data_IF_498446044481
#
_entry.id   IF_498446044481
#
_cell.length_a   1.000
_cell.length_b   1.000
_cell.length_c   1.000
_cell.angle_alpha   90.00
_cell.angle_beta   90.00
_cell.angle_gamma   90.00
#
_symmetry.space_group_name_H-M   'P 1'
#
loop_
_entity.id
_entity.type
_entity.pdbx_description
1 polymer ?
#
# COMPACT_ATOMS: atom_id res chain seq x y z
N UNK A 1 -7.83 -15.36 -14.97
CA UNK A 1 -6.73 -14.93 -14.47
C UNK A 1 -6.64 -13.46 -15.37
N UNK A 2 -5.61 -12.65 -14.41
CA UNK A 2 -5.70 -11.10 -14.91
C UNK A 2 -4.43 -11.22 -16.05
N UNK A 3 -4.68 -9.94 -17.14
CA UNK A 3 -4.05 -9.74 -18.43
C UNK A 3 -2.36 -9.15 -17.94
N UNK A 4 -1.32 -9.82 -18.64
CA UNK A 4 -0.10 -9.55 -18.61
C UNK A 4 -0.04 -7.31 -18.28
N UNK A 5 -0.54 -7.26 -19.25
CA UNK A 5 -0.94 -5.58 -18.89
C UNK A 5 -1.74 -5.01 -17.62
N UNK A 6 -2.32 -5.85 -16.97
CA UNK A 6 -3.21 -5.44 -15.97
C UNK A 6 -2.27 -5.48 -14.84
N UNK A 7 -1.02 -6.84 -14.49
CA UNK A 7 -0.01 -7.27 -13.99
C UNK A 7 0.89 -5.98 -13.68
N UNK A 8 1.66 -5.77 -14.85
CA UNK A 8 2.56 -4.88 -14.57
C UNK A 8 1.89 -3.15 -14.61
N UNK A 9 0.43 -3.09 -14.76
CA UNK A 9 0.31 -1.79 -14.23
C UNK A 9 -0.03 -1.28 -12.97
N UNK A 10 -0.11 -2.76 -12.01
CA UNK A 10 -0.12 -3.13 -10.71
C UNK A 10 1.38 -2.87 -10.26
N UNK A 11 2.45 -3.37 -10.65
CA UNK A 11 3.63 -3.69 -10.58
C UNK A 11 4.18 -1.90 -10.50
N UNK A 12 3.78 -1.40 -11.04
CA UNK A 12 4.32 0.23 -12.00
C UNK A 12 3.93 1.08 -10.50
N UNK A 13 2.65 1.27 -10.05
CA UNK A 13 2.26 1.57 -9.25
C UNK A 13 3.21 0.71 -8.00
N UNK A 14 3.19 -0.35 -7.59
CA UNK A 14 3.75 -0.62 -6.40
C UNK A 14 5.45 -0.09 -6.41
N UNK A 15 5.72 0.04 -7.14
CA UNK A 15 7.17 0.61 -7.85
C UNK A 15 7.06 2.18 -7.33
N UNK A 16 6.60 2.56 -7.76
CA UNK A 16 6.10 4.11 -7.46
C UNK A 16 6.05 4.68 -5.58
N UNK A 17 4.99 3.90 -5.18
CA UNK A 17 5.14 3.74 -3.69
C UNK A 17 6.19 3.34 -3.08
N UNK A 18 6.81 2.50 -3.10
CA UNK A 18 8.16 2.31 -3.22
C UNK A 18 9.14 3.15 -2.95
N UNK A 19 9.08 3.82 -4.09
CA UNK A 19 10.09 5.17 -4.38
C UNK A 19 9.68 6.44 -3.08
N UNK A 20 8.23 6.71 -3.08
CA UNK A 20 7.59 7.66 -2.65
C UNK A 20 7.75 7.38 -0.86
N UNK A 21 8.21 6.30 -0.75
CA UNK A 21 7.89 5.78 0.87
C UNK A 21 9.47 6.14 1.25
N UNK A 22 10.59 5.31 0.27
CA UNK A 22 11.73 5.51 0.41
C UNK A 22 12.09 7.39 0.59
N UNK A 23 11.77 7.92 -0.22
CA UNK A 23 11.78 9.88 -0.18
C UNK A 23 11.57 9.99 0.95
N UNK A 24 10.33 9.66 1.79
CA UNK A 24 9.68 10.29 2.66
C UNK A 24 10.22 9.88 3.99
N UNK A 25 11.06 8.57 3.65
CA UNK A 25 11.86 8.05 5.10
C UNK A 25 13.57 7.80 4.63
N UNK A 26 13.84 8.66 4.45
CA UNK A 26 15.60 8.39 4.29
C UNK A 26 16.69 8.04 4.93
N UNK A 27 16.40 7.72 6.21
CA UNK A 27 16.85 6.52 7.08
C UNK A 27 16.33 5.09 7.19
N UNK A 28 15.82 5.09 5.75
CA UNK A 28 15.02 3.61 5.74
C UNK A 28 16.01 3.34 4.23
N UNK A 29 16.50 1.97 3.87
CA UNK A 29 17.16 1.46 2.99
C UNK A 29 16.20 0.76 2.29
N UNK A 30 16.93 0.10 1.11
CA UNK A 30 16.52 -0.52 0.25
C UNK A 30 15.75 -2.40 1.07
N UNK A 31 16.78 -2.53 1.76
CA UNK A 31 15.80 -3.68 2.41
C UNK A 31 14.91 -3.73 3.51
N UNK A 32 14.69 -2.40 3.55
CA UNK A 32 13.27 -1.83 4.58
C UNK A 32 12.58 -1.60 4.11
N UNK A 33 11.63 -1.20 2.44
CA UNK A 33 10.71 -1.12 2.15
C UNK A 33 11.11 -1.95 0.83
N UNK A 34 10.25 -2.59 0.09
CA UNK A 34 10.44 -3.41 -1.43
C UNK A 34 9.31 -3.80 -1.52
N UNK A 35 9.01 -3.89 -3.15
CA UNK A 35 7.61 -4.28 -3.51
C UNK A 35 7.53 -6.20 -3.24
N UNK A 36 6.31 -6.35 -3.52
CA UNK A 36 6.53 -8.11 -3.25
C UNK A 36 6.49 -8.67 -4.43
N UNK A 37 6.87 -9.76 -4.42
CA UNK A 37 7.50 -10.33 -6.03
C UNK A 37 5.93 -11.01 -6.41
N UNK A 38 6.50 -11.00 -7.91
CA UNK A 38 5.06 -10.87 -9.01
C UNK A 38 4.60 -12.58 -8.84
N UNK A 39 3.28 -12.44 -8.19
CA UNK A 39 2.57 -14.00 -7.32
C UNK A 39 2.51 -14.37 -6.50
N UNK A 40 3.37 -13.43 -5.54
CA UNK A 40 3.52 -14.35 -4.19
C UNK A 40 2.20 -13.33 -3.29
N UNK A 41 1.55 -14.33 -2.60
CA UNK A 41 0.43 -13.89 -1.73
C UNK A 41 0.71 -13.11 -0.15
N UNK A 42 0.11 -12.13 -0.16
CA UNK A 42 0.16 -11.25 1.23
C UNK A 42 -0.03 -9.53 0.69
N UNK A 43 1.04 -8.94 1.60
CA UNK A 43 0.80 -7.24 1.14
C UNK A 43 1.90 -6.81 -0.16
N UNK A 44 1.21 -5.71 -0.74
CA UNK A 44 1.88 -5.32 -1.91
C UNK A 44 3.45 -4.93 -1.64
N UNK A 45 3.60 -3.85 -0.24
CA UNK A 45 4.83 -3.90 -0.06
C UNK A 45 5.27 -4.10 1.05
N UNK A 46 6.54 -4.70 1.28
CA UNK A 46 7.36 -5.52 2.01
C UNK A 46 7.68 -4.59 2.99
N UNK A 47 7.49 -4.77 4.03
CA UNK A 47 8.26 -3.61 5.26
C UNK A 47 9.46 -4.79 6.09
N UNK A 48 10.61 -3.82 6.21
CA UNK A 48 11.16 -4.67 7.62
C UNK A 48 10.60 -4.12 8.89
N UNK A 49 11.00 -4.94 9.90
CA UNK A 49 10.18 -3.99 11.51
C UNK A 49 10.79 -2.60 11.78
N UNK A 50 11.45 -2.28 11.72
CA UNK A 50 12.43 -1.00 11.47
C UNK A 50 11.26 -0.15 10.93
N UNK A 51 10.98 -0.13 9.71
CA UNK A 51 10.16 0.77 8.06
C UNK A 51 8.72 0.44 9.20
N UNK A 52 7.96 -0.71 9.66
CA UNK A 52 6.83 -1.05 10.23
C UNK A 52 6.68 0.09 11.09
N UNK A 53 7.56 0.74 12.23
CA UNK A 53 7.70 1.54 13.29
C UNK A 53 6.98 2.95 12.86
N UNK A 54 7.69 3.05 11.74
CA UNK A 54 7.65 4.19 11.03
C UNK A 54 6.04 4.30 10.20
N UNK A 55 6.13 3.36 9.46
CA UNK A 55 4.67 3.40 8.39
C UNK A 55 4.29 1.97 8.76
N UNK A 56 3.22 1.81 9.33
CA UNK A 56 2.99 0.70 10.33
C UNK A 56 1.61 0.23 9.10
N UNK A 57 1.47 0.12 7.99
CA UNK A 57 0.26 0.00 6.95
C UNK A 57 0.38 -1.64 6.26
N UNK A 58 -0.27 -2.03 6.38
CA UNK A 58 -0.51 -3.34 5.18
C UNK A 58 -0.86 -2.48 4.05
N UNK A 59 0.21 -2.35 2.77
CA UNK A 59 -0.14 -1.81 1.79
C UNK A 59 -0.81 -2.97 0.62
N UNK A 60 -2.25 -2.42 0.32
CA UNK A 60 -2.39 -3.25 -1.33
C UNK A 60 -2.70 -2.01 -2.48
N UNK A 61 -2.25 -2.25 -3.50
CA UNK A 61 -2.36 -1.36 -4.80
C UNK A 61 -2.92 -1.74 -5.96
N UNK A 62 -4.30 -0.70 -6.39
CA UNK A 62 -5.10 -1.17 -7.15
C UNK A 62 -4.56 0.02 -8.36
N UNK A 63 -4.31 -0.57 -9.74
CA UNK A 63 -4.56 0.20 -10.54
C UNK A 63 -5.42 -0.21 -11.76
N UNK A 64 -6.31 0.17 -11.72
CA UNK A 64 -7.57 -0.30 -12.49
C UNK A 64 -8.85 1.07 -13.04
N UNK A 65 -9.19 0.43 -14.09
CA UNK A 65 -10.45 1.50 -14.75
C UNK A 65 -11.97 1.57 -13.75
N UNK A 66 -11.66 0.17 -13.06
CA UNK A 66 -12.97 -0.17 -12.68
C UNK A 66 -12.83 -0.60 -11.09
N UNK A 67 -13.21 -0.09 -10.01
CA UNK A 67 -12.56 -0.60 -8.77
C UNK A 67 -13.84 -1.03 -7.48
N UNK A 68 -13.84 -2.46 -7.59
CA UNK A 68 -14.51 -2.54 -6.39
C UNK A 68 -13.89 -2.37 -4.72
N UNK A 69 -14.31 -1.33 -4.53
CA UNK A 69 -13.65 -1.24 -3.10
C UNK A 69 -13.55 -1.95 -1.90
N UNK A 70 -15.33 -2.15 -1.84
CA UNK A 70 -15.03 -3.11 -0.99
C UNK A 70 -14.37 -5.07 -0.77
N UNK A 71 -14.17 -5.15 -2.00
CA UNK A 71 -13.25 -6.55 -2.17
C UNK A 71 -12.02 -5.98 -2.06
N UNK A 72 -11.16 -4.64 -2.61
CA UNK A 72 -10.07 -4.48 -2.56
C UNK A 72 -10.03 -4.18 -0.86
N UNK A 73 -10.37 -3.42 -0.43
CA UNK A 73 -10.68 -3.21 1.24
C UNK A 73 -10.31 -4.50 2.18
N UNK A 74 -10.76 -5.62 1.95
CA UNK A 74 -11.33 -6.58 2.53
C UNK A 74 -9.83 -7.18 2.44
N UNK A 75 -9.74 -7.34 0.83
CA UNK A 75 -8.08 -7.57 0.96
C UNK A 75 -6.81 -7.16 1.88
N UNK A 76 -6.86 -5.71 1.70
CA UNK A 76 -6.04 -5.03 2.60
C UNK A 76 -6.08 -5.67 4.10
N UNK A 77 -7.48 -5.79 4.72
CA UNK A 77 -7.57 -6.01 5.94
C UNK A 77 -7.25 -7.71 6.36
N UNK A 78 -7.75 -8.63 5.42
CA UNK A 78 -6.81 -10.29 5.59
C UNK A 78 -5.71 -10.35 5.28
N UNK A 79 -4.83 -9.15 4.48
CA UNK A 79 -3.59 -9.07 4.67
C UNK A 79 -2.96 -8.26 5.89
N UNK A 80 -3.62 -7.13 6.20
CA UNK A 80 -3.09 -6.59 7.66
C UNK A 80 -3.05 -7.43 8.47
N UNK A 81 -4.43 -8.16 8.80
CA UNK A 81 -4.58 -8.98 10.32
C UNK A 81 -3.10 -10.26 9.95
N UNK A 82 -2.51 -10.70 9.30
CA UNK A 82 -1.81 -12.05 9.08
C UNK A 82 -0.33 -10.83 9.39
N UNK A 83 -0.58 -10.25 8.63
CA UNK A 83 1.00 -9.18 9.23
C UNK A 83 1.27 -7.99 10.44
N UNK A 84 0.04 -7.88 11.19
CA UNK A 84 -0.51 -7.08 12.49
C UNK A 84 -0.30 -5.81 12.09
N UNK A 85 -0.97 -5.37 11.31
CA UNK A 85 -0.64 -4.08 10.27
C UNK A 85 -1.90 -3.74 10.45
N UNK A 86 -1.74 -1.97 9.92
CA UNK A 86 -3.30 -1.28 9.43
C UNK A 86 -3.24 -1.46 7.96
N UNK A 87 -4.54 -1.72 7.43
CA UNK A 87 -5.16 -1.88 6.24
C UNK A 87 -4.88 -0.30 5.57
N UNK A 88 -4.37 -0.41 4.60
CA UNK A 88 -4.21 1.06 3.48
C UNK A 88 -4.82 0.37 1.71
N UNK A 89 -5.64 0.91 1.54
CA UNK A 89 -5.82 0.76 -0.06
C UNK A 89 -4.99 2.51 -1.03
N UNK A 90 -4.16 1.93 -1.36
CA UNK A 90 -3.84 2.77 -2.37
C UNK A 90 -4.33 2.30 -3.95
N UNK A 91 -4.92 3.36 -4.71
CA UNK A 91 -5.12 3.01 -6.07
C UNK A 91 -5.04 4.51 -7.13
N UNK A 92 -5.78 4.10 -8.08
CA UNK A 92 -5.93 4.66 -9.06
C UNK A 92 -6.41 4.34 -10.55
N UNK A 93 -7.14 5.27 -11.33
CA UNK A 93 -7.17 4.81 -12.93
C UNK A 93 -5.74 4.78 -13.34
N UNK A 94 -5.48 4.39 -14.40
CA UNK A 94 -4.43 4.52 -15.63
C UNK A 94 -4.08 6.48 -15.77
N UNK A 95 -2.78 6.92 -15.87
CA UNK A 95 -2.47 8.05 -15.41
C UNK A 95 -3.52 9.41 -14.83
N UNK A 96 -3.95 8.42 -14.03
CA UNK A 96 -4.62 9.83 -13.01
C UNK A 96 -3.98 10.06 -11.68
N UNK A 97 -4.77 10.86 -11.00
CA UNK A 97 -4.26 10.69 -9.77
C UNK A 97 -4.41 9.53 -8.64
N UNK A 98 -3.12 9.60 -7.90
CA UNK A 98 -3.23 8.28 -6.80
C UNK A 98 -3.94 9.02 -6.03
N UNK A 99 -5.19 8.01 -4.92
CA UNK A 99 -5.75 8.34 -3.97
C UNK A 99 -5.65 6.93 -2.88
N UNK A 100 -5.71 7.26 -1.72
CA UNK A 100 -5.64 6.29 -0.60
C UNK A 100 -6.77 6.49 0.55
N UNK A 101 -7.34 5.19 0.60
CA UNK A 101 -8.75 4.74 1.30
C UNK A 101 -7.66 3.78 2.81
N UNK A 102 -8.19 4.42 3.91
CA UNK A 102 -7.89 4.06 5.20
C UNK A 102 -9.41 4.12 6.13
N UNK A 103 -9.61 3.44 7.34
CA UNK A 103 -10.68 3.64 8.05
C UNK A 103 -10.40 4.83 8.48
N UNK A 104 -12.14 5.13 9.00
CA UNK A 104 -12.46 6.83 9.17
C UNK A 104 -11.84 6.90 10.76
N UNK A 105 -11.57 5.46 11.40
CA UNK A 105 -11.29 6.07 12.36
C UNK A 105 -9.63 6.05 13.07
N UNK A 106 -9.00 5.04 11.76
CA UNK A 106 -7.38 5.75 11.58
C UNK A 106 -6.97 7.32 11.04
N UNK A 107 -8.45 7.66 9.90
CA UNK A 107 -7.82 8.70 9.71
C UNK A 107 -8.07 10.19 10.38
N UNK A 108 -8.88 10.03 11.66
CA UNK A 108 -9.21 10.50 13.01
C UNK A 108 -7.77 10.70 13.52
N UNK A 109 -7.07 9.61 13.77
CA UNK A 109 -5.90 9.30 14.84
C UNK A 109 -4.91 10.12 13.98
N UNK A 110 -4.80 10.17 12.61
CA UNK A 110 -4.10 11.07 11.97
C UNK A 110 -4.04 12.39 11.78
N UNK A 111 -5.37 13.00 11.92
CA UNK A 111 -5.64 14.45 11.53
C UNK A 111 -5.31 15.31 12.87
N UNK A 112 -5.55 14.16 14.11
CA UNK A 112 -5.78 14.62 15.48
C UNK A 112 -4.40 15.19 16.09
N UNK A 113 -3.67 13.42 15.51
CA UNK A 113 -2.14 13.55 15.50
C UNK A 113 -1.24 14.66 15.63
N UNK A 114 -1.26 15.32 14.45
CA UNK A 114 -0.82 16.03 14.07
C UNK A 114 -1.13 17.64 14.60
N UNK A 115 -2.12 17.68 15.37
CA UNK A 115 -2.33 19.07 16.19
C UNK A 115 -1.90 19.10 17.38
N UNK A 116 -0.77 18.22 17.73
CA UNK A 116 0.10 18.43 18.63
C UNK A 116 1.99 18.98 18.28
#
# INVERSE_FOLDING_TARGET
MKSASCKAKGRVLQNEIVQDLRTAYPELGEPDIRPAITGQSGIDILLSSRARDLFPYAVECKNQEALNIWECLKQAEENGKKEWMVPLLIFRRHRTKTYVAIEWTEFLNLVTAVQR
#
